data_IF_612455287442
#
_entry.id   IF_612455287442
#
_cell.length_a   1.000
_cell.length_b   1.000
_cell.length_c   1.000
_cell.angle_alpha   90.00
_cell.angle_beta   90.00
_cell.angle_gamma   90.00
#
_symmetry.space_group_name_H-M   'P 1'
#
loop_
_entity.id
_entity.type
_entity.pdbx_description
1 polymer ?
#
# COMPACT_ATOMS: atom_id res chain seq x y z
N UNK A 1 9.65 23.90 -9.57
CA UNK A 1 10.23 23.58 -7.87
C UNK A 1 9.91 21.96 -7.68
N UNK A 2 10.56 21.73 -6.70
CA UNK A 2 10.26 19.74 -6.49
C UNK A 2 9.81 19.88 -4.93
N UNK A 3 8.75 18.99 -4.71
CA UNK A 3 8.92 18.69 -3.38
C UNK A 3 10.16 18.13 -2.31
N UNK A 4 10.06 18.66 -1.08
CA UNK A 4 11.75 18.39 -0.60
C UNK A 4 11.52 18.59 0.93
N UNK A 5 11.51 17.34 1.87
CA UNK A 5 11.96 17.71 3.00
C UNK A 5 13.04 17.59 3.75
N UNK A 6 13.44 18.30 4.42
CA UNK A 6 14.82 18.62 4.71
C UNK A 6 15.61 17.36 5.68
N UNK A 7 14.26 17.19 6.76
CA UNK A 7 14.47 16.06 7.65
C UNK A 7 14.36 14.74 7.70
N UNK A 8 13.75 14.31 5.93
CA UNK A 8 13.18 12.82 5.65
C UNK A 8 13.79 12.62 4.24
N UNK A 9 14.30 11.13 4.16
CA UNK A 9 14.08 10.61 2.99
C UNK A 9 12.60 10.60 2.92
N UNK A 10 12.69 10.88 1.18
CA UNK A 10 11.17 10.27 0.26
C UNK A 10 11.26 9.71 -1.04
N UNK A 11 10.66 8.45 -0.87
CA UNK A 11 10.58 7.60 -2.21
C UNK A 11 9.34 7.18 -2.38
N UNK A 12 9.27 6.21 -3.84
CA UNK A 12 7.97 6.61 -4.06
C UNK A 12 6.52 7.03 -3.57
N UNK A 13 5.62 7.47 -4.90
CA UNK A 13 4.92 8.30 -4.45
C UNK A 13 3.56 8.07 -5.11
N UNK A 14 2.42 8.27 -4.92
CA UNK A 14 1.20 8.22 -5.89
C UNK A 14 0.50 9.13 -5.50
N UNK A 15 -0.64 9.68 -6.73
CA UNK A 15 -1.45 10.85 -6.36
C UNK A 15 -2.87 10.92 -6.51
N UNK A 16 -4.02 11.56 -6.25
CA UNK A 16 -5.26 11.88 -6.29
C UNK A 16 -5.56 13.49 -6.69
N UNK A 17 -6.25 13.30 -7.29
CA UNK A 17 -7.19 15.24 -7.43
C UNK A 17 -8.40 15.52 -7.09
N UNK A 18 -8.49 16.01 -5.80
CA UNK A 18 -9.77 16.70 -5.13
C UNK A 18 -10.24 18.49 -5.63
N UNK A 19 -10.66 18.18 -6.16
CA UNK A 19 -11.05 19.73 -7.10
C UNK A 19 -10.25 20.35 -7.76
N UNK A 20 -8.98 21.20 -7.19
CA UNK A 20 -7.98 22.27 -7.71
C UNK A 20 -7.13 21.25 -6.96
N UNK A 21 -7.19 20.71 -6.05
CA UNK A 21 -5.64 20.23 -5.32
C UNK A 21 -5.41 19.10 -5.73
N UNK A 22 -4.35 18.75 -5.75
CA UNK A 22 -3.40 17.05 -6.35
C UNK A 22 -2.83 16.70 -4.49
N UNK A 23 -3.29 16.24 -4.33
CA UNK A 23 -3.15 14.89 -2.89
C UNK A 23 -1.70 14.16 -3.44
N UNK A 24 -0.85 14.51 -2.73
CA UNK A 24 0.43 13.54 -3.02
C UNK A 24 0.81 13.24 -1.85
N UNK A 25 0.55 11.40 -1.97
CA UNK A 25 1.12 10.49 -1.02
C UNK A 25 2.41 10.68 -1.28
N UNK A 26 3.23 10.22 -0.16
CA UNK A 26 4.67 9.69 -0.20
C UNK A 26 5.38 8.50 0.73
N UNK A 27 6.31 7.48 0.51
CA UNK A 27 6.92 6.78 1.54
C UNK A 27 7.77 7.73 1.90
N UNK A 28 8.24 7.91 3.11
CA UNK A 28 9.07 8.45 4.11
C UNK A 28 9.96 8.15 5.48
N UNK A 29 10.98 8.33 5.70
CA UNK A 29 11.41 7.88 7.07
C UNK A 29 12.42 9.47 6.99
N UNK A 30 12.69 9.18 8.28
CA UNK A 30 13.53 10.81 9.29
C UNK A 30 14.73 10.30 8.94
N UNK A 31 15.89 11.20 8.29
CA UNK A 31 16.85 11.11 8.88
C UNK A 31 18.13 11.25 9.82
N UNK A 32 17.27 11.60 11.23
CA UNK A 32 17.31 10.92 12.24
C UNK A 32 17.79 9.73 12.41
N UNK A 33 17.67 8.82 12.21
CA UNK A 33 18.14 7.60 11.75
C UNK A 33 19.42 6.98 11.82
N UNK A 34 19.96 8.35 10.48
CA UNK A 34 21.53 8.36 10.63
C UNK A 34 22.17 7.93 9.47
N UNK A 35 21.27 6.34 9.36
CA UNK A 35 21.69 5.69 7.32
C UNK A 35 19.82 5.45 6.76
N UNK A 36 20.57 5.63 5.70
CA UNK A 36 19.36 5.28 4.71
C UNK A 36 18.79 3.94 4.43
N UNK A 37 19.90 3.06 4.58
CA UNK A 37 19.10 1.41 5.02
C UNK A 37 18.18 1.15 6.24
N UNK A 38 18.29 2.10 6.80
CA UNK A 38 16.94 1.79 8.58
C UNK A 38 15.92 2.37 7.68
N UNK A 39 15.54 3.08 7.06
CA UNK A 39 14.28 3.87 5.78
C UNK A 39 13.24 2.72 5.79
N UNK A 40 13.21 1.58 5.43
CA UNK A 40 12.34 0.27 4.94
C UNK A 40 11.80 0.59 6.14
N UNK A 41 12.39 0.39 7.47
CA UNK A 41 11.66 -0.35 8.51
C UNK A 41 11.49 0.83 9.38
N UNK A 42 11.49 1.87 9.17
CA UNK A 42 11.05 3.10 9.67
C UNK A 42 10.10 4.13 9.10
N UNK A 43 9.33 3.23 7.87
CA UNK A 43 8.65 4.01 6.90
C UNK A 43 7.06 4.44 7.39
N UNK A 44 6.63 5.43 6.99
CA UNK A 44 5.46 5.79 7.17
C UNK A 44 4.78 6.75 5.72
N UNK A 45 3.75 7.18 5.87
CA UNK A 45 3.10 7.13 4.65
C UNK A 45 2.79 8.87 4.34
N UNK A 46 3.65 9.55 4.12
CA UNK A 46 3.57 11.52 4.28
C UNK A 46 2.89 11.61 3.07
N UNK A 47 2.08 13.38 3.44
CA UNK A 47 1.11 13.53 2.52
C UNK A 47 1.61 15.23 2.02
N UNK A 48 1.01 15.62 1.01
CA UNK A 48 1.73 17.09 0.27
C UNK A 48 0.55 17.31 -0.26
N UNK A 49 0.09 18.54 -0.73
CA UNK A 49 -0.71 19.23 -1.44
C UNK A 49 -0.44 20.41 -1.93
N UNK A 50 -0.84 20.48 -3.48
CA UNK A 50 -0.32 21.46 -4.37
C UNK A 50 -1.83 21.89 -5.50
N UNK A 51 -1.78 22.83 -5.80
CA UNK A 51 -2.16 23.39 -7.18
C UNK A 51 -1.91 23.71 -8.49
N UNK A 52 -0.78 23.49 -8.37
CA UNK A 52 0.26 23.64 -9.44
C UNK A 52 1.42 22.82 -9.80
N UNK A 53 1.16 21.60 -9.26
CA UNK A 53 2.54 20.44 -8.94
C UNK A 53 3.65 21.13 -9.04
N UNK A 54 4.05 22.44 -8.50
CA UNK A 54 5.11 23.04 -8.46
C UNK A 54 5.43 23.70 -7.34
N UNK A 55 4.76 24.37 -6.16
CA UNK A 55 4.21 24.20 -5.03
C UNK A 55 3.48 23.93 -4.18
N UNK A 56 4.29 22.67 -2.76
CA UNK A 56 4.04 21.55 -2.44
C UNK A 56 3.86 22.51 -0.49
N UNK A 57 2.73 21.81 0.15
CA UNK A 57 2.51 21.98 0.96
C UNK A 57 2.26 20.66 1.95
N UNK A 58 3.36 20.72 2.71
CA UNK A 58 3.30 19.00 3.63
C UNK A 58 2.33 19.48 4.56
N UNK A 59 1.19 18.35 4.71
CA UNK A 59 0.48 18.23 5.42
C UNK A 59 0.55 17.72 6.85
N UNK A 60 -0.71 16.76 7.61
CA UNK A 60 -0.11 15.76 8.58
C UNK A 60 -0.36 13.92 7.55
N UNK A 61 0.67 13.25 8.43
CA UNK A 61 1.04 12.15 7.45
C UNK A 61 -0.17 11.26 7.21
N UNK A 62 0.20 10.43 6.55
CA UNK A 62 -2.00 9.80 5.79
C UNK A 62 -1.46 8.61 7.18
N UNK A 63 -0.38 7.95 7.02
CA UNK A 63 -0.43 6.28 7.57
C UNK A 63 0.66 6.24 8.38
N UNK A 64 0.39 6.03 9.39
CA UNK A 64 1.82 5.64 10.37
C UNK A 64 1.52 3.57 11.00
N UNK A 65 2.49 3.05 11.09
CA UNK A 65 2.59 1.64 11.70
C UNK A 65 1.47 1.56 12.65
N UNK A 66 1.12 0.49 12.99
CA UNK A 66 0.43 -0.53 13.83
C UNK A 66 1.09 -0.14 15.21
N UNK A 67 -0.32 -0.43 16.30
CA UNK A 67 0.68 -0.32 17.15
C UNK A 67 1.18 -1.79 17.39
N UNK A 68 1.86 -1.68 18.88
CA UNK A 68 2.80 -3.36 19.18
C UNK A 68 2.16 -4.42 18.75
N UNK A 69 2.43 -5.07 17.99
CA UNK A 69 2.08 -6.71 17.71
C UNK A 69 1.02 -6.64 16.23
N UNK A 70 0.32 -5.18 15.69
CA UNK A 70 -0.15 -5.66 14.73
C UNK A 70 0.40 -5.84 13.12
N UNK A 71 0.22 -6.02 12.72
CA UNK A 71 -0.10 -6.77 11.52
C UNK A 71 1.38 -5.73 10.23
N UNK A 72 0.87 -4.13 10.76
CA UNK A 72 2.10 -3.55 9.66
C UNK A 72 2.37 -2.59 11.03
N UNK A 73 3.11 -3.36 12.00
CA UNK A 73 3.22 -2.48 13.46
C UNK A 73 4.86 -2.03 13.11
N UNK A 74 5.62 -2.29 11.94
CA UNK A 74 7.66 -2.46 11.43
C UNK A 74 7.11 -0.82 10.75
N UNK A 75 6.57 -0.91 9.85
CA UNK A 75 6.32 -0.17 8.41
C UNK A 75 4.92 -0.11 7.53
N UNK A 76 4.90 0.90 6.95
CA UNK A 76 3.59 0.93 5.62
C UNK A 76 4.07 1.38 5.00
N UNK A 77 4.00 0.95 3.56
CA UNK A 77 5.06 1.45 2.14
C UNK A 77 3.96 1.70 1.34
N UNK A 78 4.74 1.81 -0.43
CA UNK A 78 3.91 2.51 -1.19
C UNK A 78 2.23 1.71 -1.23
N UNK A 79 1.68 2.56 -1.79
CA UNK A 79 0.25 2.23 -1.79
C UNK A 79 -0.64 3.19 -2.98
N UNK A 80 -1.64 2.90 -3.39
CA UNK A 80 -2.43 3.64 -4.26
C UNK A 80 -3.91 4.29 -3.57
N UNK A 81 -4.72 5.22 -4.54
CA UNK A 81 -5.63 5.68 -3.73
C UNK A 81 -6.52 5.85 -4.53
N UNK A 82 -7.94 5.66 -4.33
CA UNK A 82 -9.22 5.90 -5.66
C UNK A 82 -10.22 6.52 -5.10
N UNK A 83 -11.04 7.61 -5.45
CA UNK A 83 -12.49 7.57 -5.07
C UNK A 83 -13.72 7.01 -5.81
N UNK A 84 -14.83 6.31 -4.63
CA UNK A 84 -15.89 6.09 -4.99
C UNK A 84 -16.72 6.28 -4.02
N UNK A 85 -17.84 6.63 -4.43
CA UNK A 85 -19.02 7.05 -3.89
C UNK A 85 -18.63 7.88 -2.49
N UNK A 86 -18.48 8.86 -2.49
CA UNK A 86 -17.89 10.42 -1.87
C UNK A 86 -17.05 9.91 -0.66
N UNK A 87 -15.78 8.73 -0.59
CA UNK A 87 -15.24 8.37 0.18
C UNK A 87 -13.88 7.97 -0.84
N UNK A 88 -12.40 8.20 -0.01
CA UNK A 88 -11.66 7.78 -0.70
C UNK A 88 -11.00 6.47 0.28
N UNK A 89 -10.64 5.71 -0.87
CA UNK A 89 -10.21 4.02 -0.52
C UNK A 89 -8.22 4.34 -0.68
N UNK A 90 -7.69 4.15 -0.25
CA UNK A 90 -6.12 3.62 -0.05
C UNK A 90 -5.58 2.02 0.01
N UNK A 91 -5.33 1.58 -0.64
CA UNK A 91 -4.16 0.59 -0.64
C UNK A 91 -2.99 0.51 -0.14
N UNK A 92 -2.89 -0.10 0.72
CA UNK A 92 -1.21 0.59 1.04
C UNK A 92 -0.52 -0.81 1.85
N UNK A 93 0.39 -0.81 1.42
CA UNK A 93 1.77 -2.33 1.91
C UNK A 93 1.98 -2.05 3.75
N UNK A 94 1.71 -3.14 3.91
CA UNK A 94 2.28 -3.34 5.60
C UNK A 94 3.20 -4.63 5.99
N UNK A 95 4.40 -4.22 6.57
CA UNK A 95 5.11 -5.15 7.24
C UNK A 95 5.00 -5.14 8.81
N UNK A 96 5.62 -5.92 9.73
CA UNK A 96 5.50 -6.37 10.89
C UNK A 96 6.96 -6.84 11.34
N UNK A 97 7.10 -6.43 12.67
CA UNK A 97 8.66 -6.75 13.67
C UNK A 97 8.18 -8.38 13.79
N UNK A 98 7.05 -9.09 14.02
CA UNK A 98 7.51 -10.62 14.23
C UNK A 98 7.84 -11.27 13.29
N UNK A 99 7.91 -11.06 11.91
CA UNK A 99 8.05 -11.74 10.49
C UNK A 99 9.85 -11.01 9.83
N UNK A 100 9.98 -10.15 11.19
CA UNK A 100 11.41 -9.38 10.54
C UNK A 100 10.82 -8.61 9.07
N UNK A 101 9.71 -7.63 9.04
CA UNK A 101 9.88 -7.00 7.92
C UNK A 101 10.04 -8.18 6.65
N UNK A 102 9.88 -9.39 6.86
CA UNK A 102 10.32 -9.75 5.68
C UNK A 102 8.63 -10.51 4.81
N UNK A 103 7.64 -10.49 5.57
CA UNK A 103 6.33 -10.75 5.30
C UNK A 103 5.64 -9.53 4.48
N UNK A 104 5.20 -9.25 3.21
CA UNK A 104 4.68 -8.04 2.72
C UNK A 104 3.27 -8.55 2.82
N UNK A 105 2.25 -7.62 3.21
CA UNK A 105 0.75 -7.89 3.22
C UNK A 105 0.26 -6.31 2.29
N UNK A 106 -1.08 -6.33 2.16
CA UNK A 106 -1.87 -5.36 1.54
C UNK A 106 -3.04 -4.83 2.55
N UNK A 107 -2.91 -3.43 3.13
CA UNK A 107 -4.21 -3.20 3.87
C UNK A 107 -4.97 -2.40 2.93
N UNK A 108 -6.00 -1.72 3.63
CA UNK A 108 -7.11 -1.08 3.32
C UNK A 108 -7.37 0.20 4.25
N UNK A 109 -7.01 1.28 4.37
CA UNK A 109 -7.55 2.33 4.95
C UNK A 109 -8.46 3.27 4.33
N UNK A 110 -9.54 4.11 4.72
CA UNK A 110 -10.25 5.24 4.05
C UNK A 110 -10.34 6.05 4.32
N UNK A 111 -10.98 7.03 3.76
CA UNK A 111 -10.91 8.99 4.36
C UNK A 111 -12.21 9.58 3.89
N UNK A 112 -12.86 10.25 4.60
CA UNK A 112 -13.75 10.99 4.11
C UNK A 112 -13.06 12.70 3.19
N UNK A 113 -12.08 12.86 3.32
CA UNK A 113 -11.38 13.70 2.95
C UNK A 113 -10.08 13.99 2.51
N UNK A 114 -9.61 13.16 2.35
CA UNK A 114 -7.70 12.55 1.97
C UNK A 114 -6.89 13.05 3.22
N UNK A 115 -7.28 13.56 4.18
CA UNK A 115 -6.50 13.95 5.21
C UNK A 115 -6.91 13.14 6.47
N UNK A 116 -8.13 12.79 6.85
CA UNK A 116 -7.79 11.86 8.05
C UNK A 116 -8.42 10.29 7.31
N UNK A 117 -7.47 9.25 7.50
CA UNK A 117 -6.91 7.65 7.68
C UNK A 117 -7.44 7.04 8.24
N UNK A 118 -8.37 6.44 8.32
CA UNK A 118 -8.99 5.39 9.29
C UNK A 118 -8.60 4.13 8.73
N UNK A 119 -7.57 3.03 8.90
CA UNK A 119 -7.41 1.56 9.20
C UNK A 119 -8.53 0.86 9.00
N UNK A 120 -9.08 -0.42 7.61
CA UNK A 120 -9.62 -1.10 8.26
C UNK A 120 -9.62 -2.14 9.51
N UNK A 121 -10.70 -2.27 9.82
CA UNK A 121 -9.79 -3.58 11.63
C UNK A 121 -10.25 -4.66 10.47
N UNK A 122 -10.54 -5.00 9.27
CA UNK A 122 -10.21 -6.49 8.69
C UNK A 122 -9.03 -6.60 8.21
N UNK A 123 -8.09 -5.80 8.54
CA UNK A 123 -6.57 -5.67 8.03
C UNK A 123 -5.79 -6.65 8.24
N UNK A 124 -4.97 -7.50 7.36
CA UNK A 124 -4.64 -7.25 5.75
C UNK A 124 -5.63 -7.51 5.40
N UNK A 125 -6.38 -7.07 4.30
CA UNK A 125 -7.42 -7.74 3.08
C UNK A 125 -6.71 -8.64 2.30
N UNK A 126 -5.48 -8.19 1.98
CA UNK A 126 -5.15 -9.20 0.90
C UNK A 126 -3.83 -9.67 0.95
N UNK A 127 -3.56 -10.82 1.05
CA UNK A 127 -2.12 -11.63 1.18
C UNK A 127 -1.90 -12.40 -0.02
N UNK A 128 -0.78 -12.40 -0.21
CA UNK A 128 -0.14 -14.10 -1.67
C UNK A 128 -0.69 -15.37 -1.31
N UNK A 129 -1.53 -15.58 -2.18
CA UNK A 129 -2.06 -16.84 -2.02
C UNK A 129 -1.07 -17.93 -2.62
N UNK A 130 -0.62 -18.63 -2.17
CA UNK A 130 0.53 -20.29 -2.08
C UNK A 130 0.03 -20.83 -3.46
N UNK A 131 -1.20 -20.75 -3.87
CA UNK A 131 -1.85 -21.69 -4.81
C UNK A 131 -0.81 -20.73 -5.89
N UNK A 132 -0.49 -19.64 -6.15
CA UNK A 132 0.06 -18.94 -7.00
C UNK A 132 0.77 -18.27 -7.08
N UNK A 133 1.52 -17.52 -6.07
CA UNK A 133 2.44 -16.98 -5.42
C UNK A 133 3.41 -17.44 -4.40
N UNK A 134 4.90 -17.07 -4.72
CA UNK A 134 5.85 -17.67 -3.93
C UNK A 134 5.87 -16.90 -2.31
N UNK A 135 5.51 -18.01 -1.41
CA UNK A 135 5.74 -17.19 0.01
C UNK A 135 7.35 -17.32 0.46
N UNK A 136 7.33 -16.87 1.87
CA UNK A 136 8.67 -16.94 2.35
C UNK A 136 9.74 -18.21 2.51
N UNK A 137 10.88 -18.11 1.48
CA UNK A 137 11.37 -18.83 1.51
C UNK A 137 13.02 -18.78 1.39
N UNK A 138 13.70 -17.99 2.11
CA UNK A 138 14.76 -17.46 2.47
C UNK A 138 15.99 -18.72 2.06
N UNK A 139 15.55 -19.73 1.36
CA UNK A 139 16.41 -20.68 0.61
C UNK A 139 16.33 -20.52 -0.56
N UNK A 140 15.36 -19.56 -1.42
CA UNK A 140 14.95 -18.90 -2.42
C UNK A 140 14.91 -17.63 -2.73
N UNK A 141 14.31 -16.62 -1.84
CA UNK A 141 14.66 -15.38 -2.09
C UNK A 141 14.90 -14.53 -0.59
N UNK A 142 14.83 -13.22 0.04
CA UNK A 142 15.26 -12.75 1.27
C UNK A 142 13.88 -12.17 1.85
N UNK A 143 13.00 -11.95 0.95
CA UNK A 143 11.44 -11.93 1.39
C UNK A 143 10.37 -12.49 0.62
N UNK A 144 8.58 -12.28 1.22
CA UNK A 144 7.67 -12.36 0.48
C UNK A 144 7.17 -11.01 -0.01
N UNK A 145 7.49 -10.89 -1.75
CA UNK A 145 6.67 -9.88 -1.85
C UNK A 145 5.59 -9.95 -2.38
N UNK A 146 4.83 -9.12 -1.75
CA UNK A 146 3.50 -9.09 -2.11
C UNK A 146 3.03 -7.62 -1.93
N UNK A 147 3.48 -6.58 -2.67
CA UNK A 147 3.41 -4.82 -2.19
C UNK A 147 3.66 -4.17 -3.40
N UNK A 148 3.59 -3.17 -3.25
CA UNK A 148 2.76 -1.70 -4.21
C UNK A 148 2.00 -1.96 -4.95
N UNK A 149 0.35 -2.01 -4.79
CA UNK A 149 -0.75 -2.05 -5.08
C UNK A 149 -0.96 -1.00 -5.63
N UNK A 150 -1.49 -0.92 -7.02
CA UNK A 150 -1.91 -0.49 -8.03
C UNK A 150 -3.58 -0.62 -7.73
N UNK A 151 -4.29 0.47 -7.71
CA UNK A 151 -6.24 -0.12 -6.88
C UNK A 151 -6.64 0.94 -8.04
N UNK A 152 -7.50 0.08 -9.09
CA UNK A 152 -8.25 0.29 -9.97
C UNK A 152 -9.80 0.26 -10.37
N UNK A 153 -10.87 0.82 -10.48
CA UNK A 153 -11.88 0.66 -11.31
C UNK A 153 -12.17 -0.31 -12.53
N UNK A 154 -12.75 -1.25 -12.80
CA UNK A 154 -12.90 -1.45 -14.22
C UNK A 154 -14.20 -1.04 -14.30
N UNK A 155 -14.03 -0.30 -15.73
CA UNK A 155 -15.32 0.53 -16.33
C UNK A 155 -16.62 -0.09 -16.93
N UNK A 156 -16.13 -1.61 -17.31
CA UNK A 156 -16.81 -2.52 -18.09
C UNK A 156 -17.71 -3.30 -16.83
N UNK A 157 -17.54 -3.23 -15.39
CA UNK A 157 -18.12 -4.10 -14.75
C UNK A 157 -18.06 -3.61 -13.02
N UNK A 158 -17.67 -2.06 -12.95
CA UNK A 158 -17.68 -1.52 -12.10
C UNK A 158 -16.91 -2.15 -10.90
N UNK A 159 -16.32 -3.18 -11.04
CA UNK A 159 -15.42 -4.08 -10.25
C UNK A 159 -14.06 -3.37 -9.50
N UNK A 160 -13.53 -3.46 -8.80
CA UNK A 160 -11.98 -3.06 -8.10
C UNK A 160 -10.99 -3.92 -8.02
N UNK A 161 -10.15 -3.48 -8.67
CA UNK A 161 -9.17 -4.77 -9.01
C UNK A 161 -7.39 -3.88 -8.23
N UNK A 162 -6.58 -4.82 -7.97
CA UNK A 162 -5.39 -4.09 -7.53
C UNK A 162 -4.06 -5.30 -8.33
N UNK A 163 -3.34 -4.42 -9.07
CA UNK A 163 -1.96 -4.77 -9.45
C UNK A 163 -1.13 -4.79 -8.55
N UNK A 164 -0.13 -6.14 -7.78
CA UNK A 164 0.32 -6.04 -7.12
C UNK A 164 2.16 -6.66 -7.46
N UNK A 165 2.96 -5.86 -6.94
CA UNK A 165 3.97 -6.42 -7.61
C UNK A 165 4.51 -8.03 -6.53
N UNK A 166 4.89 -8.97 -7.41
CA UNK A 166 4.93 -10.88 -6.45
C UNK A 166 5.81 -11.53 -6.64
N UNK A 167 5.89 -12.44 -6.16
CA UNK A 167 6.81 -13.41 -7.24
C UNK A 167 6.45 -14.84 -7.22
N UNK A 168 5.96 -15.79 -8.69
CA UNK A 168 5.29 -16.45 -8.45
C UNK A 168 6.17 -17.90 -8.36
N UNK A 169 5.28 -19.07 -8.16
CA UNK A 169 5.82 -20.43 -7.49
C UNK A 169 7.10 -20.53 -8.06
N UNK A 170 7.25 -20.73 -9.52
CA UNK A 170 8.05 -21.49 -10.88
C UNK A 170 8.85 -20.28 -11.71
N UNK A 171 10.16 -21.39 -12.11
CA UNK A 171 10.91 -20.71 -12.25
C UNK A 171 12.62 -20.73 -11.67
N UNK A 172 13.68 -19.84 -12.40
CA UNK A 172 14.90 -19.64 -11.81
C UNK A 172 14.27 -18.58 -10.57
N UNK A 173 15.30 -18.88 -9.21
CA UNK A 173 14.78 -18.02 -8.55
C UNK A 173 14.68 -16.36 -8.63
N UNK A 174 16.06 -15.73 -9.63
CA UNK A 174 16.13 -14.77 -9.95
C UNK A 174 14.97 -14.17 -11.07
N UNK A 175 14.40 -15.11 -11.23
CA UNK A 175 13.57 -14.50 -12.90
C UNK A 175 11.32 -15.01 -12.52
N UNK A 176 11.54 -14.91 -11.25
CA UNK A 176 10.21 -15.25 -10.24
C UNK A 176 9.35 -13.88 -10.07
N UNK A 177 10.18 -12.87 -10.69
CA UNK A 177 8.94 -11.65 -10.54
C UNK A 177 7.65 -11.47 -12.08
N UNK A 178 7.08 -11.37 -11.08
CA UNK A 178 5.64 -11.48 -11.73
C UNK A 178 4.38 -10.13 -10.82
N UNK A 179 3.53 -9.34 -12.04
CA UNK A 179 2.44 -8.80 -11.06
C UNK A 179 1.38 -9.70 -10.92
N UNK A 180 1.38 -9.77 -9.95
CA UNK A 180 -0.29 -10.16 -9.22
C UNK A 180 -1.52 -9.03 -9.20
N UNK A 181 -2.70 -10.00 -9.25
CA UNK A 181 -3.87 -9.60 -9.34
C UNK A 181 -4.68 -9.64 -8.32
N UNK A 182 -5.88 -9.06 -7.83
CA UNK A 182 -6.31 -9.30 -7.10
C UNK A 182 -7.47 -8.11 -7.07
N UNK A 183 -8.73 -8.96 -6.82
CA UNK A 183 -10.14 -8.34 -6.13
C UNK A 183 -10.50 -7.81 -5.20
N UNK A 184 -10.01 -6.47 -4.22
CA UNK A 184 -10.59 -6.02 -3.31
C UNK A 184 -12.02 -5.61 -2.88
N UNK A 185 -12.16 -5.75 -1.89
CA UNK A 185 -13.67 -5.43 -1.64
C UNK A 185 -13.61 -3.81 -1.25
N UNK A 186 -14.16 -3.16 -2.45
CA UNK A 186 -14.11 -1.58 -1.67
C UNK A 186 -15.36 -1.49 -1.69
N UNK A 187 -16.28 -0.52 -0.21
CA UNK A 187 -17.24 -0.85 -0.01
C UNK A 187 -18.04 0.76 0.61
N UNK A 188 -18.61 1.59 0.56
CA UNK A 188 -19.01 2.94 1.00
C UNK A 188 -19.52 2.73 2.09
N UNK A 189 -20.37 1.50 2.16
CA UNK A 189 -21.46 1.23 3.62
C UNK A 189 -20.74 0.69 4.68
N UNK A 190 -20.94 1.38 5.60
CA UNK A 190 -20.57 1.10 7.48
C UNK A 190 -21.62 0.10 7.02
N UNK A 191 -22.02 -0.53 6.77
CA UNK A 191 -22.94 -2.23 7.23
C UNK A 191 -22.10 -2.77 7.17
N UNK A 192 -22.03 -3.37 8.81
CA UNK A 192 -21.39 -4.76 8.24
C UNK A 192 -21.54 -5.79 7.65
N UNK A 193 -20.98 -5.71 6.39
CA UNK A 193 -21.10 -7.35 5.47
C UNK A 193 -19.48 -7.88 6.18
N UNK A 194 -20.06 -9.04 6.42
CA UNK A 194 -18.88 -10.00 7.10
C UNK A 194 -18.17 -10.10 5.71
N UNK A 195 -16.63 -10.28 5.67
CA UNK A 195 -16.23 -10.02 4.00
C UNK A 195 -16.21 -11.35 3.52
N UNK A 196 -16.67 -11.50 2.63
CA UNK A 196 -17.01 -12.75 1.77
C UNK A 196 -15.54 -12.84 1.01
N UNK A 197 -14.73 -13.81 1.69
CA UNK A 197 -12.85 -13.97 0.35
C UNK A 197 -13.90 -14.47 -0.58
N UNK A 198 -14.07 -13.64 -1.58
CA UNK A 198 -14.23 -14.10 -3.05
C UNK A 198 -12.81 -14.54 -3.55
N UNK A 199 -12.09 -15.56 -3.26
CA UNK A 199 -11.12 -16.47 -3.80
C UNK A 199 -11.00 -15.97 -4.92
N UNK A 200 -10.69 -15.50 -5.69
CA UNK A 200 -10.07 -15.52 -7.15
C UNK A 200 -8.72 -14.68 -7.73
N UNK A 201 -7.65 -14.91 -7.12
CA UNK A 201 -6.48 -14.84 -7.96
C UNK A 201 -6.41 -15.25 -8.94
N UNK A 202 -6.26 -15.01 -10.10
CA UNK A 202 -6.27 -15.36 -11.64
C UNK A 202 -5.06 -15.26 -12.50
N UNK A 203 -3.90 -15.89 -12.50
CA UNK A 203 -2.78 -15.37 -13.20
C UNK A 203 -3.61 -15.92 -14.59
N UNK A 204 -3.75 -14.86 -15.61
CA UNK A 204 -3.64 -15.32 -17.28
C UNK A 204 -2.28 -15.15 -17.91
N UNK A 205 -1.85 -16.36 -18.22
CA UNK A 205 -0.48 -16.00 -18.99
C UNK A 205 -1.33 -15.44 -20.35
#
# INVERSE_FOLDING_TARGET
MTLRLSQNWLWDFWHVWQGDNCHLFYVQAPRSLGSEELRHHNATIGHAISRDLKNWTAVEDALHPGADGEWDDLATWTGSVIGHDGRWFMLYTGINRSEGGLVERIGLATSPDLYLWEKDPANPILEADARWYELLDLGSWYEQAWRDPWLFQDQADDSFHALITARGQSGAADARGVIGHARPIVSSSSSRAQPSMSREARLRA
#
